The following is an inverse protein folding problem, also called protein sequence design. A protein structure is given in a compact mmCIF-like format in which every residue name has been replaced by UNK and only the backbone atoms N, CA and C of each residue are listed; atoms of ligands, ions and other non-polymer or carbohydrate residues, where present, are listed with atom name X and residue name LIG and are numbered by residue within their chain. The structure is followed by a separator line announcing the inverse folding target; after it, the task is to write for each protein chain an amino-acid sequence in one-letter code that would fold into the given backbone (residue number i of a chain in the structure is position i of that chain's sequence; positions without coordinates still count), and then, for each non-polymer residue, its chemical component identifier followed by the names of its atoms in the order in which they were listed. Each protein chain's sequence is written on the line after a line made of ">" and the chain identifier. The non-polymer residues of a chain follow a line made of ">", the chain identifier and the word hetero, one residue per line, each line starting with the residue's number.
data_IF_967117441628
#
_entry.id   IF_967117441628
#
_cell.length_a   1.000
_cell.length_b   1.000
_cell.length_c   1.000
_cell.angle_alpha   90.00
_cell.angle_beta   90.00
_cell.angle_gamma   90.00
#
_symmetry.space_group_name_H-M   'P 1'
#
loop_
_entity.id
_entity.type
_entity.pdbx_description
1 polymer ?
#
# COMPACT_ATOMS: atom_id res chain seq x y z
N UNK A 1 -0.57 -24.90 -12.24
CA UNK A 1 -0.42 -23.64 -11.80
C UNK A 1 0.62 -23.60 -11.26
N UNK A 2 1.99 -23.70 -11.82
CA UNK A 2 2.89 -22.92 -11.18
C UNK A 2 3.49 -22.24 -9.97
N UNK A 3 3.39 -22.72 -8.82
CA UNK A 3 3.59 -21.89 -7.67
C UNK A 3 4.92 -20.68 -7.59
N UNK A 4 4.29 -19.56 -8.51
CA UNK A 4 5.25 -18.48 -8.36
C UNK A 4 5.95 -18.03 -7.27
N UNK A 5 7.29 -18.17 -7.07
CA UNK A 5 8.06 -17.97 -5.65
C UNK A 5 7.90 -16.33 -5.24
N UNK A 6 7.37 -16.39 -4.31
CA UNK A 6 7.85 -14.96 -3.86
C UNK A 6 9.40 -14.48 -3.94
N UNK A 7 9.69 -13.01 -4.19
CA UNK A 7 11.18 -12.97 -4.32
C UNK A 7 11.86 -11.69 -3.24
N UNK A 8 12.74 -12.35 -2.70
CA UNK A 8 13.36 -10.93 -1.73
C UNK A 8 14.34 -10.59 -2.12
N UNK A 9 14.12 -8.79 -2.36
CA UNK A 9 14.94 -7.66 -2.81
C UNK A 9 15.65 -7.34 -1.78
N UNK A 10 17.21 -7.20 -1.45
CA UNK A 10 17.68 -6.37 -0.39
C UNK A 10 17.53 -5.03 -0.28
N UNK A 11 17.51 -4.39 0.92
CA UNK A 11 16.98 -2.93 1.48
C UNK A 11 18.05 -2.35 0.64
N UNK A 12 19.15 -2.40 0.33
CA UNK A 12 20.07 -1.82 -0.36
C UNK A 12 19.63 -1.28 -1.99
N UNK A 13 19.48 -2.62 -2.60
CA UNK A 13 19.03 -2.38 -4.20
C UNK A 13 17.97 -1.78 -4.35
N UNK A 14 16.89 -2.21 -3.62
CA UNK A 14 15.65 -1.00 -3.58
C UNK A 14 15.84 0.21 -3.29
N UNK A 15 16.90 0.49 -2.34
CA UNK A 15 16.70 1.86 -1.54
C UNK A 15 18.07 2.91 -2.47
N UNK A 16 19.20 2.29 -3.17
CA UNK A 16 19.60 2.85 -4.08
C UNK A 16 19.11 2.49 -5.36
N UNK A 17 18.47 2.22 -6.04
CA UNK A 17 17.36 1.84 -7.71
C UNK A 17 18.42 1.37 -8.12
N UNK A 18 19.50 -0.06 -7.81
CA UNK A 18 20.57 -0.35 -8.31
C UNK A 18 19.97 -1.87 -8.27
N UNK A 19 20.34 -2.37 -9.66
CA UNK A 19 19.90 -3.73 -10.57
C UNK A 19 18.84 -3.76 -10.12
N UNK A 20 17.36 -2.92 -10.05
CA UNK A 20 15.80 -2.88 -10.28
C UNK A 20 15.82 -2.79 -11.96
N UNK A 21 15.23 -3.72 -12.67
CA UNK A 21 14.92 -3.76 -13.73
C UNK A 21 13.84 -2.79 -13.86
N UNK A 22 13.42 -1.83 -15.35
CA UNK A 22 12.85 -0.70 -15.92
C UNK A 22 11.25 -1.98 -16.01
N UNK A 23 11.40 -2.53 -15.46
CA UNK A 23 10.08 -3.43 -16.19
C UNK A 23 9.48 -3.45 -14.73
N UNK A 24 7.47 -3.98 -14.75
CA UNK A 24 6.51 -3.30 -13.86
C UNK A 24 6.67 -4.48 -12.71
N UNK A 25 6.92 -4.60 -11.34
CA UNK A 25 6.61 -6.02 -10.57
C UNK A 25 5.78 -6.81 -11.09
N UNK A 26 4.36 -6.14 -11.17
CA UNK A 26 3.06 -6.94 -11.73
C UNK A 26 2.59 -7.40 -12.62
N UNK A 27 2.82 -7.00 -13.69
CA UNK A 27 2.76 -6.93 -14.94
C UNK A 27 3.75 -7.58 -15.86
N UNK A 28 5.33 -7.34 -15.27
CA UNK A 28 6.40 -7.83 -16.44
C UNK A 28 6.83 -6.57 -17.57
N UNK A 29 5.44 -5.68 -17.76
CA UNK A 29 5.39 -4.66 -18.75
C UNK A 29 6.35 -3.43 -18.42
N UNK A 30 6.90 -3.12 -19.33
CA UNK A 30 7.98 -1.67 -19.51
C UNK A 30 7.28 -0.54 -18.14
N UNK A 31 8.46 0.05 -17.81
CA UNK A 31 7.89 0.55 -17.10
C UNK A 31 7.81 2.40 -17.89
N UNK A 32 6.79 2.60 -17.37
CA UNK A 32 6.02 4.10 -18.31
C UNK A 32 6.30 5.20 -17.11
N UNK A 33 6.55 4.65 -15.69
CA UNK A 33 7.15 6.07 -14.83
C UNK A 33 7.97 5.17 -13.40
N UNK A 34 8.87 5.91 -12.72
CA UNK A 34 9.63 5.04 -11.56
C UNK A 34 8.91 6.31 -10.41
N UNK A 35 8.17 5.73 -10.03
CA UNK A 35 7.71 6.33 -8.09
C UNK A 35 8.20 6.75 -6.94
N UNK A 36 8.34 6.94 -5.96
CA UNK A 36 8.84 6.85 -5.04
C UNK A 36 7.57 6.28 -4.15
N UNK A 37 8.29 5.25 -3.72
CA UNK A 37 7.19 4.37 -3.05
C UNK A 37 8.12 3.70 -0.96
N UNK A 38 7.66 4.07 -0.76
CA UNK A 38 7.61 3.60 1.23
C UNK A 38 6.88 2.30 1.27
N UNK A 39 7.64 1.56 1.42
CA UNK A 39 7.16 0.19 1.41
C UNK A 39 7.20 0.10 3.23
N UNK A 40 6.49 -0.61 3.77
CA UNK A 40 6.88 -0.75 4.91
C UNK A 40 6.34 -2.02 5.60
N UNK A 41 6.81 -2.53 6.96
CA UNK A 41 6.60 -4.04 7.21
C UNK A 41 5.35 -4.05 8.08
N UNK A 42 5.09 -5.43 8.18
CA UNK A 42 3.98 -5.75 8.78
C UNK A 42 3.88 -5.70 10.44
N UNK A 43 2.67 -5.52 11.18
CA UNK A 43 3.07 -5.25 12.72
C UNK A 43 3.28 -6.48 13.03
N UNK A 44 4.17 -7.27 13.81
CA UNK A 44 4.28 -8.20 14.55
C UNK A 44 2.72 -9.09 15.28
N UNK A 45 2.73 -10.07 15.28
CA UNK A 45 1.30 -10.55 15.34
C UNK A 45 1.08 -10.40 16.68
N UNK A 46 2.44 -10.27 17.88
CA UNK A 46 1.79 -10.42 19.29
C UNK A 46 1.22 -8.36 19.53
N UNK A 47 1.22 -8.16 18.73
CA UNK A 47 1.15 -6.72 18.69
C UNK A 47 -0.48 -6.35 18.87
N UNK A 48 -1.17 -7.11 18.05
CA UNK A 48 -2.30 -7.48 18.24
C UNK A 48 -3.42 -7.71 19.61
N UNK A 49 -2.11 -7.89 20.60
CA UNK A 49 -2.94 -8.24 22.20
C UNK A 49 -3.31 -6.98 22.39
N UNK A 50 -2.15 -5.70 22.23
CA UNK A 50 -2.46 -4.74 22.66
C UNK A 50 -3.77 -3.78 22.12
N UNK A 51 -4.55 -4.70 21.36
CA UNK A 51 -6.21 -4.07 21.32
C UNK A 51 -6.91 -4.26 22.55
N UNK A 52 -6.78 -5.41 23.17
CA UNK A 52 -7.69 -5.58 24.17
C UNK A 52 -7.05 -4.75 25.47
N UNK A 53 -6.01 -3.52 25.21
CA UNK A 53 -5.79 -2.67 26.48
C UNK A 53 -6.09 -1.37 25.49
N UNK A 54 -6.62 -1.33 24.31
CA UNK A 54 -7.00 -0.18 23.94
C UNK A 54 -6.24 -0.11 22.40
N UNK A 55 -6.84 0.90 21.49
CA UNK A 55 -6.29 1.66 20.10
C UNK A 55 -5.07 1.76 20.17
N UNK A 56 -5.12 2.49 21.02
CA UNK A 56 -3.91 3.65 21.58
C UNK A 56 -2.89 3.15 21.85
N UNK A 57 -2.54 2.22 22.71
CA UNK A 57 -1.54 1.49 22.76
C UNK A 57 -0.69 0.55 21.51
N UNK A 58 -2.11 -0.32 20.66
CA UNK A 58 -1.54 -1.01 19.59
C UNK A 58 -0.28 0.19 18.63
N UNK A 59 -1.39 1.38 18.36
CA UNK A 59 -0.96 2.32 17.20
C UNK A 59 0.22 2.88 17.63
N UNK A 60 0.48 3.18 18.95
CA UNK A 60 2.06 3.76 19.53
C UNK A 60 3.31 2.32 19.61
N UNK A 61 2.66 1.14 19.47
CA UNK A 61 3.62 0.13 19.40
C UNK A 61 3.81 -0.52 18.03
N UNK A 62 2.76 -0.01 17.34
CA UNK A 62 2.34 -0.53 15.80
C UNK A 62 3.41 0.50 15.14
N UNK A 63 3.31 2.08 15.23
CA UNK A 63 4.34 2.93 14.19
C UNK A 63 5.72 2.41 15.05
N UNK A 64 6.42 2.36 16.37
CA UNK A 64 7.49 2.37 17.04
C UNK A 64 8.42 1.15 15.71
N UNK A 65 7.30 -0.05 15.98
CA UNK A 65 7.71 -1.32 14.97
C UNK A 65 7.73 -1.22 14.07
N UNK A 66 6.90 -0.52 13.04
CA UNK A 66 7.21 -0.21 11.85
C UNK A 66 8.63 -0.05 11.28
N UNK A 67 9.34 -0.95 10.06
CA UNK A 67 10.28 -1.00 9.27
C UNK A 67 9.94 -0.52 8.51
N UNK A 68 10.55 0.94 7.65
CA UNK A 68 10.06 1.58 6.42
C UNK A 68 11.07 1.58 5.46
N UNK A 69 11.02 1.19 4.02
CA UNK A 69 12.03 1.16 2.87
C UNK A 69 11.40 1.71 1.94
N UNK A 70 12.03 2.90 1.55
CA UNK A 70 11.48 3.83 0.46
C UNK A 70 12.41 3.51 -0.88
N UNK A 71 11.86 3.00 -1.74
CA UNK A 71 12.24 3.37 -2.90
C UNK A 71 12.42 4.44 -4.00
N UNK A 72 13.37 4.99 -4.07
CA UNK A 72 13.12 6.17 -5.09
C UNK A 72 12.45 6.28 -6.63
N UNK A 73 12.35 5.48 -7.25
CA UNK A 73 12.25 4.91 -8.42
C UNK A 73 11.35 3.45 -8.75
N UNK A 74 10.57 3.27 -8.19
CA UNK A 74 9.36 1.78 -8.22
C UNK A 74 9.25 1.81 -9.91
N UNK A 75 9.10 1.10 -10.10
CA UNK A 75 9.25 1.18 -12.09
C UNK A 75 7.20 0.51 -11.97
N UNK A 76 6.52 1.20 -12.56
CA UNK A 76 5.34 1.04 -13.24
C UNK A 76 4.71 1.22 -14.42
N UNK A 77 4.11 -0.01 -15.13
CA UNK A 77 3.61 0.22 -16.43
C UNK A 77 2.50 1.04 -16.49
N UNK A 78 2.12 1.80 -17.75
CA UNK A 78 1.27 2.61 -18.09
C UNK A 78 -0.05 1.95 -17.61
N UNK A 79 -0.51 0.56 -17.32
CA UNK A 79 -1.83 -0.28 -16.72
C UNK A 79 -1.80 0.36 -15.36
N UNK A 80 -0.85 0.29 -14.69
CA UNK A 80 -0.79 0.44 -13.28
C UNK A 80 -0.95 1.96 -12.45
N UNK A 81 -0.07 2.65 -13.45
CA UNK A 81 0.08 4.33 -13.62
C UNK A 81 -1.64 5.00 -13.82
N UNK A 82 -2.16 4.11 -14.99
CA UNK A 82 -3.63 4.99 -15.30
C UNK A 82 -4.49 4.60 -13.81
N UNK A 83 -4.44 3.05 -12.96
CA UNK A 83 -4.90 2.66 -12.53
C UNK A 83 -5.31 3.08 -10.79
N UNK A 84 -3.89 3.79 -10.67
CA UNK A 84 -3.52 4.72 -9.72
C UNK A 84 -4.28 5.73 -10.08
N UNK A 85 -4.05 6.55 -10.97
CA UNK A 85 -4.54 8.25 -11.24
C UNK A 85 -5.95 7.81 -11.12
N UNK A 86 -6.91 7.01 -12.05
CA UNK A 86 -8.50 6.70 -11.82
C UNK A 86 -8.87 6.48 -10.22
N UNK A 87 -8.21 5.73 -10.07
CA UNK A 87 -8.54 5.34 -8.00
C UNK A 87 -8.25 7.04 -7.84
N UNK A 88 -7.53 7.50 -7.67
CA UNK A 88 -7.46 8.38 -6.80
C UNK A 88 -8.12 9.45 -7.43
N UNK A 89 -8.71 10.09 -8.54
CA UNK A 89 -9.70 10.41 -9.09
C UNK A 89 -10.74 10.32 -8.56
N UNK A 90 -11.19 9.12 -8.68
CA UNK A 90 -12.34 9.15 -8.03
C UNK A 90 -12.95 9.05 -6.12
N UNK A 91 -11.47 8.64 -5.67
CA UNK A 91 -11.41 9.50 -4.56
C UNK A 91 -11.78 10.55 -4.23
N UNK A 92 -11.07 11.48 -4.91
CA UNK A 92 -10.80 12.88 -4.75
C UNK A 92 -12.62 13.36 -4.96
N UNK A 93 -13.70 12.71 -6.16
CA UNK A 93 -14.98 12.95 -6.64
C UNK A 93 -15.52 12.57 -5.23
N UNK A 94 -15.51 11.18 -4.44
CA UNK A 94 -15.92 10.97 -3.62
C UNK A 94 -15.90 11.70 -2.21
N UNK A 95 -14.28 12.74 -2.00
CA UNK A 95 -14.49 13.51 -1.23
C UNK A 95 -15.21 14.80 -1.29
N UNK A 96 -15.02 15.10 -2.97
CA UNK A 96 -16.20 16.57 -2.95
C UNK A 96 -17.61 16.13 -3.15
N UNK A 97 -17.90 15.13 -3.20
CA UNK A 97 -19.25 15.01 -2.88
C UNK A 97 -19.63 14.75 -1.32
N UNK A 98 -18.79 14.38 -0.85
CA UNK A 98 -19.04 14.51 0.75
C UNK A 98 -19.38 15.52 1.26
N UNK A 99 -17.92 16.45 0.91
CA UNK A 99 -18.06 18.02 1.06
C UNK A 99 -19.75 18.14 1.01
N UNK A 100 -19.35 18.93 -0.35
CA UNK A 100 -21.38 19.32 -0.94
C UNK A 100 -22.62 18.48 -0.36
N UNK A 101 -22.45 17.27 0.19
CA UNK A 101 -23.52 16.62 1.15
C UNK A 101 -23.50 17.48 1.99
N UNK A 102 -22.21 17.64 2.88
CA UNK A 102 -22.28 18.03 4.61
C UNK A 102 -23.30 19.40 4.57
N UNK A 103 -22.23 20.69 3.10
CA UNK A 103 -23.06 21.66 3.16
C UNK A 103 -24.14 22.05 2.83
N UNK A 104 -24.49 21.36 1.85
CA UNK A 104 -26.46 21.22 1.65
C UNK A 104 -27.15 20.73 2.88
N UNK A 105 -26.55 20.25 3.79
CA UNK A 105 -27.07 19.81 5.05
C UNK A 105 -27.28 20.34 6.09
N UNK A 106 -25.78 20.91 6.25
CA UNK A 106 -25.69 22.58 7.22
C UNK A 106 -26.51 23.65 6.35
N UNK A 107 -27.17 24.07 5.83
CA UNK A 107 -27.64 24.77 4.77
C UNK A 107 -29.04 25.00 4.90
N UNK A 108 -29.67 23.35 4.81
CA UNK A 108 -31.12 22.92 4.94
C UNK A 108 -31.54 22.47 5.96
N UNK A 109 -31.04 21.85 7.18
CA UNK A 109 -30.86 21.24 8.34
C UNK A 109 -31.98 22.14 9.19
N UNK A 110 -31.55 23.34 9.12
CA UNK A 110 -32.50 23.91 10.12
C UNK A 110 -34.20 23.83 10.07
N UNK A 111 -34.43 23.39 8.82
CA UNK A 111 -35.92 23.29 8.91
C UNK A 111 -36.43 22.08 8.80
N UNK A 112 -35.56 21.11 8.53
CA UNK A 112 -36.15 19.52 8.53
C UNK A 112 -35.19 18.87 9.53
N UNK A 113 -34.98 18.39 10.81
CA UNK A 113 -34.14 17.66 11.48
C UNK A 113 -33.78 16.46 11.21
N UNK A 114 -35.06 15.47 10.42
CA UNK A 114 -34.70 14.33 9.84
C UNK A 114 -33.96 14.35 8.28
N UNK A 115 -34.45 15.13 7.80
CA UNK A 115 -33.11 15.48 6.31
C UNK A 115 -31.27 16.02 7.14
N UNK A 116 -31.96 16.31 8.49
CA UNK A 116 -30.34 16.76 8.90
C UNK A 116 -29.56 15.69 9.38
N UNK A 117 -29.71 14.49 10.23
CA UNK A 117 -29.84 12.74 10.45
C UNK A 117 -29.05 12.65 9.42
N UNK A 118 -30.20 12.64 8.05
CA UNK A 118 -29.43 11.41 6.61
C UNK A 118 -28.73 12.35 6.15
N UNK A 119 -28.45 13.34 6.39
CA UNK A 119 -27.66 14.16 5.48
C UNK A 119 -26.51 13.33 6.40
N UNK A 120 -26.12 13.70 7.44
CA UNK A 120 -24.44 13.50 8.10
C UNK A 120 -24.43 12.32 8.23
N UNK A 121 -25.26 11.25 8.45
CA UNK A 121 -24.98 9.67 8.02
C UNK A 121 -24.71 9.75 6.56
N UNK A 122 -25.15 10.21 5.38
CA UNK A 122 -24.40 10.17 4.33
C UNK A 122 -23.00 10.96 3.77
N UNK A 123 -22.78 12.18 4.75
CA UNK A 123 -21.39 12.27 4.85
C UNK A 123 -20.30 11.20 5.29
N UNK A 124 -20.84 10.72 6.20
CA UNK A 124 -20.64 9.65 6.75
C UNK A 124 -19.81 8.65 6.16
N UNK A 125 -20.91 8.37 5.26
CA UNK A 125 -20.60 6.71 4.27
C UNK A 125 -19.59 7.28 2.97
N UNK A 126 -20.29 8.51 2.41
CA UNK A 126 -18.98 8.55 1.24
C UNK A 126 -17.86 9.00 1.94
N UNK A 127 -17.39 9.71 3.06
CA UNK A 127 -16.34 10.41 3.36
C UNK A 127 -15.37 8.65 3.84
N UNK A 128 -15.74 7.83 4.81
CA UNK A 128 -15.24 6.06 4.67
C UNK A 128 -15.54 5.64 3.62
N UNK A 129 -16.19 6.00 2.58
CA UNK A 129 -15.62 5.06 0.94
C UNK A 129 -14.59 5.65 0.55
N UNK A 130 -14.71 7.07 0.04
CA UNK A 130 -13.35 8.03 -0.07
C UNK A 130 -12.10 7.41 0.50
N UNK A 131 -12.04 7.53 1.71
CA UNK A 131 -10.96 7.07 2.64
C UNK A 131 -10.50 5.55 2.29
N UNK A 132 -11.60 4.65 1.60
CA UNK A 132 -10.60 3.30 1.64
C UNK A 132 -10.53 3.13 0.50
N UNK A 133 -11.31 4.00 -0.48
CA UNK A 133 -10.38 4.14 -2.00
C UNK A 133 -8.77 4.64 -2.37
N UNK A 134 -9.24 6.08 -1.54
CA UNK A 134 -7.80 6.49 -1.43
C UNK A 134 -6.43 5.20 -0.75
N UNK A 135 -6.98 4.61 0.58
CA UNK A 135 -6.18 3.86 0.77
C UNK A 135 -5.88 2.25 -0.77
N UNK A 136 -6.79 2.22 -1.07
CA UNK A 136 -6.63 0.93 -2.08
C UNK A 136 -6.16 1.59 -3.21
N UNK A 137 -5.54 3.18 -3.48
CA UNK A 137 -5.10 3.76 -3.99
C UNK A 137 -3.57 3.62 -4.10
N UNK A 138 -2.70 3.20 -2.90
CA UNK A 138 -1.60 3.33 -2.68
C UNK A 138 -0.26 2.47 -3.53
N UNK A 139 0.31 3.48 -4.09
CA UNK A 139 0.96 2.22 -4.91
C UNK A 139 1.93 0.98 -4.41
N UNK A 140 2.44 1.31 -3.40
CA UNK A 140 2.78 0.23 -1.98
C UNK A 140 2.16 -1.16 -2.69
N UNK A 141 0.78 -1.07 -1.91
CA UNK A 141 -0.31 -2.19 -2.59
C UNK A 141 -0.10 -2.96 -3.91
N UNK A 142 -0.33 -1.62 -5.13
CA UNK A 142 0.49 -2.13 -6.27
C UNK A 142 0.99 -2.99 -6.78
N UNK A 143 2.67 -2.48 -6.08
CA UNK A 143 3.92 -3.58 -6.54
C UNK A 143 3.55 -4.29 -5.52
N UNK A 144 2.53 -5.19 -4.74
CA UNK A 144 2.49 -6.12 -3.70
C UNK A 144 4.11 -6.54 -3.10
N UNK A 145 4.81 -5.25 -2.58
CA UNK A 145 5.95 -5.48 -1.60
C UNK A 145 5.22 -4.81 -0.48
N UNK A 146 6.70 -5.83 0.56
CA UNK A 146 5.86 -6.30 2.06
C UNK A 146 7.45 -6.04 2.44
N UNK A 147 7.90 -4.95 3.30
CA UNK A 147 9.39 -5.46 4.15
C UNK A 147 9.21 -6.23 4.82
N UNK A 148 10.41 -7.03 4.97
CA UNK A 148 10.94 -8.37 5.69
C UNK A 148 10.49 -7.44 7.21
N UNK A 149 10.25 -8.30 8.46
CA UNK A 149 10.36 -7.66 10.11
C UNK A 149 12.03 -6.84 10.58
N UNK A 150 13.30 -7.91 10.05
CA UNK A 150 14.10 -7.58 10.51
C UNK A 150 14.30 -6.17 9.52
N UNK A 151 13.41 -5.64 7.88
CA UNK A 151 14.49 -4.35 7.56
C UNK A 151 15.05 -4.50 6.32
N UNK A 152 15.79 -5.94 6.20
CA UNK A 152 17.09 -6.23 5.35
C UNK A 152 16.48 -6.56 3.86
N UNK A 153 15.80 -6.76 3.78
CA UNK A 153 14.93 -6.98 2.26
C UNK A 153 13.69 -6.86 2.22
N UNK A 154 13.15 -6.16 1.07
CA UNK A 154 11.55 -6.28 0.25
C UNK A 154 11.16 -7.67 -0.52
N UNK A 155 10.36 -8.82 0.23
CA UNK A 155 9.30 -9.32 0.13
C UNK A 155 8.49 -8.95 -1.68
N UNK A 156 8.66 -9.23 -2.50
CA UNK A 156 7.54 -9.61 -3.63
C UNK A 156 6.66 -10.38 -3.79
N UNK A 157 5.05 -10.53 -3.56
CA UNK A 157 4.45 -11.21 -3.45
C UNK A 157 4.27 -11.46 -5.16
N UNK A 158 3.94 -12.40 -5.86
CA UNK A 158 3.88 -13.27 -7.36
C UNK A 158 4.51 -11.67 -8.15
N UNK A 159 5.41 -11.89 -8.46
CA UNK A 159 6.49 -11.26 -8.93
C UNK A 159 6.24 -11.97 -10.55
N UNK A 160 6.09 -11.04 -11.67
CA UNK A 160 5.64 -11.23 -13.03
C UNK A 160 6.92 -11.77 -13.77
N UNK A 161 7.13 -13.12 -14.61
CA UNK A 161 7.96 -13.90 -14.85
C UNK A 161 9.22 -13.00 -15.01
N UNK A 162 8.80 -12.13 -16.40
CA UNK A 162 9.85 -11.31 -16.91
C UNK A 162 10.55 -10.20 -16.17
N UNK A 163 9.56 -9.45 -14.88
CA UNK A 163 10.51 -8.98 -13.86
C UNK A 163 11.36 -9.79 -13.33
N UNK A 164 10.99 -11.00 -13.07
CA UNK A 164 12.15 -12.26 -12.23
C UNK A 164 13.33 -12.32 -12.77
N UNK A 165 12.85 -12.48 -14.49
CA UNK A 165 14.13 -13.28 -15.11
C UNK A 165 14.92 -11.78 -15.92
N UNK A 166 14.50 -10.77 -15.57
CA UNK A 166 15.46 -9.57 -15.74
C UNK A 166 16.06 -9.19 -14.47
N UNK A 167 15.87 -9.78 -13.19
CA UNK A 167 17.31 -9.79 -12.05
C UNK A 167 17.94 -9.63 -12.66
N UNK A 168 19.17 -9.29 -11.75
CA UNK A 168 20.46 -9.55 -11.89
C UNK A 168 20.47 -11.20 -11.32
N UNK A 169 21.01 -12.59 -11.39
CA UNK A 169 21.49 -13.50 -11.14
C UNK A 169 21.56 -14.11 -9.61
N UNK A 170 21.81 -12.80 -8.50
CA UNK A 170 22.39 -12.49 -7.50
C UNK A 170 23.70 -11.83 -7.94
N UNK A 171 23.55 -10.68 -6.53
CA UNK A 171 24.86 -10.36 -6.10
C UNK A 171 24.87 -9.59 -4.53
N UNK A 172 25.96 -9.40 -3.98
CA UNK A 172 26.66 -10.30 -2.97
C UNK A 172 26.19 -10.78 -1.54
N UNK A 173 25.09 -10.32 -1.18
CA UNK A 173 24.64 -10.10 0.32
C UNK A 173 24.05 -11.80 0.31
N UNK A 174 24.95 -12.51 0.64
CA UNK A 174 24.43 -14.17 1.26
C UNK A 174 23.79 -13.56 2.85
N UNK A 175 22.47 -12.54 3.13
CA UNK A 175 21.78 -12.65 4.11
C UNK A 175 21.32 -14.05 4.80
N UNK A 176 21.09 -14.43 5.62
CA UNK A 176 20.99 -16.40 6.42
C UNK A 176 19.72 -15.23 5.99
N UNK A 177 18.98 -17.23 5.30
CA UNK A 177 18.30 -17.84 4.78
C UNK A 177 17.13 -17.05 5.58
N UNK A 178 15.83 -16.27 4.50
CA UNK A 178 14.64 -15.97 5.60
C UNK A 178 14.39 -17.38 6.28
N UNK A 179 13.75 -17.10 7.88
CA UNK A 179 13.26 -17.63 8.67
C UNK A 179 12.04 -18.57 8.32
N UNK A 180 11.86 -19.92 7.77
CA UNK A 180 11.02 -20.38 7.38
C UNK A 180 9.84 -20.12 8.10
N UNK A 181 8.94 -19.26 7.57
CA UNK A 181 7.60 -18.72 8.42
C UNK A 181 7.00 -19.81 8.21
N UNK A 182 5.68 -20.71 9.67
CA UNK A 182 5.13 -21.31 9.68
C UNK A 182 3.80 -20.89 9.00
N UNK A 183 3.38 -22.23 7.96
CA UNK A 183 2.60 -21.59 6.87
C UNK A 183 1.22 -21.72 8.19
N UNK A 184 0.57 -20.42 8.40
CA UNK A 184 -0.40 -20.19 8.73
C UNK A 184 -1.68 -20.31 8.12
#
# INVERSE_FOLDING_TARGET
>A
MAQQRDVFLPAAMVSFDAGIPALCSRHGDPAARGRRVQFISRPPGWSYILLLAGALPFLVVGMALRKTLVAQRWPYCASCDNRIRRTRLAALALILAAVATIVATIALGGQHPLLGGMGVLLFVLLFLASLFVLISSDPTRVARGVVTRDGYALRLREPAPGFVAALPSAPPFAGPPAPRLPRT
#
